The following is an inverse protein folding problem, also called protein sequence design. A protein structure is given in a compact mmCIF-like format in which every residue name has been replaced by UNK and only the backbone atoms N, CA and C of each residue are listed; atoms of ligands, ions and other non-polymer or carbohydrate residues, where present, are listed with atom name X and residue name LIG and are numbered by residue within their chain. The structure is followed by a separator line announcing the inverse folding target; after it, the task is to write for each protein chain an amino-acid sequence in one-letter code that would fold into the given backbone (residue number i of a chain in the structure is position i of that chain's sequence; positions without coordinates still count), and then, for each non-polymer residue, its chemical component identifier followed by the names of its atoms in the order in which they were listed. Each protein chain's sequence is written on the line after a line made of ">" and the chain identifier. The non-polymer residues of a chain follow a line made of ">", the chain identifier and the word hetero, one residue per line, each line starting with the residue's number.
data_IF_202834270448
#
_entry.id   IF_202834270448
#
_cell.length_a   1.000
_cell.length_b   1.000
_cell.length_c   1.000
_cell.angle_alpha   90.00
_cell.angle_beta   90.00
_cell.angle_gamma   90.00
#
_symmetry.space_group_name_H-M   'P 1'
#
loop_
_entity.id
_entity.type
_entity.pdbx_description
1 polymer ?
#
# COMPACT_ATOMS: atom_id res chain seq x y z
N UNK A 1 9.66 2.00 -2.42
CA UNK A 1 9.20 1.10 -1.00
C UNK A 1 10.42 0.01 -1.26
N UNK A 2 10.59 -0.55 0.03
CA UNK A 2 11.65 -1.60 0.59
C UNK A 2 11.48 -2.74 1.33
N UNK A 3 11.29 -3.85 0.99
CA UNK A 3 11.06 -5.11 1.53
C UNK A 3 11.94 -5.12 2.57
N UNK A 4 12.05 -5.34 3.72
CA UNK A 4 13.27 -6.23 5.27
C UNK A 4 12.30 -7.00 5.47
N UNK A 5 13.32 -7.67 5.98
CA UNK A 5 13.29 -8.95 7.23
C UNK A 5 13.38 -8.86 8.65
N UNK A 6 12.84 -9.60 9.13
CA UNK A 6 12.83 -9.53 10.58
C UNK A 6 14.54 -8.62 11.15
N UNK A 7 15.07 -9.25 10.41
CA UNK A 7 16.76 -8.71 10.54
C UNK A 7 16.78 -7.39 10.61
N UNK A 8 15.96 -6.81 9.58
CA UNK A 8 16.28 -5.31 8.77
C UNK A 8 16.81 -5.35 7.62
N UNK A 9 17.28 -6.89 6.67
CA UNK A 9 18.25 -6.78 5.87
C UNK A 9 17.25 -6.58 4.64
N UNK A 10 17.30 -5.83 3.90
CA UNK A 10 16.40 -5.70 2.17
C UNK A 10 16.86 -7.24 1.00
N UNK A 11 15.28 -7.23 1.49
CA UNK A 11 14.77 -8.46 0.35
C UNK A 11 14.38 -8.15 -0.87
N UNK A 12 14.00 -7.24 -1.04
CA UNK A 12 13.35 -6.57 -2.13
C UNK A 12 13.46 -4.93 -2.18
N UNK A 13 13.49 -4.18 -2.99
CA UNK A 13 13.19 -2.34 -3.51
C UNK A 13 12.30 -2.70 -4.77
N UNK A 14 11.54 -1.82 -4.84
CA UNK A 14 10.88 -1.45 -5.80
C UNK A 14 10.28 0.34 -5.99
N UNK A 15 10.28 0.71 -7.50
CA UNK A 15 9.86 2.30 -7.66
C UNK A 15 9.28 1.67 -8.88
N UNK A 16 7.95 2.51 -8.49
CA UNK A 16 6.88 2.21 -9.80
C UNK A 16 6.47 3.95 -10.12
N UNK A 17 6.77 4.23 -11.84
CA UNK A 17 6.48 5.73 -11.77
C UNK A 17 4.57 5.57 -12.23
N UNK A 18 4.19 6.41 -12.06
CA UNK A 18 2.59 6.53 -11.77
C UNK A 18 2.54 8.17 -12.67
N UNK A 19 1.78 8.24 -13.68
CA UNK A 19 1.98 9.17 -14.18
C UNK A 19 0.45 10.34 -13.70
N UNK A 20 -0.60 11.57 -13.76
CA UNK A 20 -1.64 11.86 -13.88
C UNK A 20 -1.83 11.70 -12.49
N UNK A 21 -1.06 11.97 -11.42
CA UNK A 21 -1.27 11.44 -9.67
C UNK A 21 -2.26 13.05 -9.15
N UNK A 22 -3.27 13.17 -8.83
CA UNK A 22 -3.93 14.32 -8.47
C UNK A 22 -3.67 14.80 -7.26
N UNK A 23 -3.15 13.92 -6.08
CA UNK A 23 -2.92 14.81 -5.21
C UNK A 23 -1.82 13.89 -4.56
N UNK A 24 -0.61 14.18 -4.05
CA UNK A 24 0.12 13.53 -2.74
C UNK A 24 -0.40 12.08 -2.03
N UNK A 25 -1.81 12.76 -1.58
CA UNK A 25 -2.46 11.44 -0.62
C UNK A 25 -2.69 10.33 -2.03
N UNK A 26 -3.07 10.90 -3.05
CA UNK A 26 -3.06 9.49 -3.99
C UNK A 26 -2.39 8.93 -4.14
N UNK A 27 -0.85 9.08 -4.27
CA UNK A 27 0.84 8.99 -4.78
C UNK A 27 0.56 8.28 -3.96
N UNK A 28 0.69 8.15 -2.52
CA UNK A 28 0.91 7.36 -1.62
C UNK A 28 0.10 5.82 -1.33
N UNK A 29 -1.05 6.10 -1.30
CA UNK A 29 -2.28 5.04 -1.33
C UNK A 29 -1.68 4.46 -2.95
N UNK A 30 -1.03 5.08 -3.86
CA UNK A 30 -1.02 3.69 -5.10
C UNK A 30 0.55 3.04 -4.56
N UNK A 31 1.35 3.86 -4.04
CA UNK A 31 2.71 3.32 -3.30
C UNK A 31 1.97 2.05 -2.12
N UNK A 32 1.22 1.99 -1.38
CA UNK A 32 0.60 1.14 -0.45
C UNK A 32 0.21 0.07 -1.73
N UNK A 33 -0.94 0.30 -2.41
CA UNK A 33 -1.41 -0.73 -3.26
C UNK A 33 -0.39 -1.34 -3.69
N UNK A 34 1.05 -1.07 -4.52
CA UNK A 34 1.82 -1.80 -5.43
C UNK A 34 2.84 -2.30 -4.29
N UNK A 35 3.05 -2.28 -3.07
CA UNK A 35 3.43 -2.44 -2.08
C UNK A 35 2.76 -4.13 -1.54
N UNK A 36 1.65 -3.91 -1.34
CA UNK A 36 0.62 -5.11 -1.16
C UNK A 36 0.81 -5.83 -2.09
N UNK A 37 0.64 -5.16 -3.58
CA UNK A 37 0.54 -6.47 -4.46
C UNK A 37 2.33 -7.20 -4.78
N UNK A 38 3.46 -6.19 -4.49
CA UNK A 38 4.39 -6.74 -4.48
C UNK A 38 4.57 -8.00 -3.18
N UNK A 39 4.25 -8.02 -1.98
CA UNK A 39 4.22 -8.72 -0.83
C UNK A 39 3.34 -10.03 -1.48
N UNK A 40 1.98 -10.19 -2.35
CA UNK A 40 1.27 -11.29 -2.54
C UNK A 40 2.59 -11.96 -3.39
N UNK A 41 2.82 -11.07 -5.08
CA UNK A 41 3.83 -11.54 -5.96
C UNK A 41 4.85 -12.57 -4.98
N UNK A 42 5.39 -11.92 -4.02
CA UNK A 42 6.77 -12.53 -2.98
C UNK A 42 6.23 -13.68 -2.56
N UNK A 43 5.04 -14.20 -2.06
CA UNK A 43 4.19 -15.55 -1.21
C UNK A 43 4.49 -15.07 0.01
N UNK A 44 4.34 -13.65 0.39
CA UNK A 44 4.43 -13.96 1.89
C UNK A 44 3.62 -13.61 2.65
N UNK A 45 3.65 -14.10 3.44
CA UNK A 45 2.27 -14.83 4.50
C UNK A 45 1.91 -13.22 5.50
N UNK A 46 2.94 -12.46 5.85
CA UNK A 46 2.52 -11.28 6.93
C UNK A 46 3.33 -10.39 6.53
N UNK A 47 3.36 -9.30 7.03
CA UNK A 47 4.12 -8.30 6.39
C UNK A 47 2.87 -7.04 7.38
N UNK A 48 4.41 -5.73 7.93
CA UNK A 48 3.92 -4.47 8.03
C UNK A 48 4.20 -3.58 7.15
N UNK A 49 3.18 -3.18 6.42
CA UNK A 49 3.08 -1.70 5.62
C UNK A 49 3.65 -0.87 6.05
N UNK A 50 4.61 -0.21 5.99
CA UNK A 50 4.52 1.24 6.42
C UNK A 50 4.57 2.42 5.65
N UNK A 51 4.33 3.78 5.76
CA UNK A 51 3.95 5.11 5.06
C UNK A 51 3.80 5.56 5.82
N UNK A 52 4.11 7.31 5.43
CA UNK A 52 4.11 8.09 5.92
C UNK A 52 2.77 9.01 6.12
N UNK A 53 1.48 8.94 5.19
CA UNK A 53 1.13 9.34 5.63
C UNK A 53 -0.21 9.00 6.10
N UNK A 54 -0.24 9.36 7.45
CA UNK A 54 -1.21 9.53 8.55
C UNK A 54 -2.98 9.20 7.64
N UNK A 55 -3.47 10.53 6.98
CA UNK A 55 -4.61 10.18 6.25
C UNK A 55 -4.48 8.62 5.57
N UNK A 56 -3.83 8.34 4.81
CA UNK A 56 -3.84 7.12 3.97
C UNK A 56 -3.87 5.57 4.92
N UNK A 57 -2.98 6.11 5.91
CA UNK A 57 -2.65 4.72 7.17
C UNK A 57 -4.63 4.85 7.02
N UNK A 58 -5.19 5.69 8.23
CA UNK A 58 -6.42 5.83 8.75
C UNK A 58 -7.22 5.05 7.95
N UNK A 59 -7.16 5.63 6.84
CA UNK A 59 -8.19 5.12 5.70
C UNK A 59 -8.15 3.42 5.62
N UNK A 60 -7.26 3.43 5.31
CA UNK A 60 -6.71 1.88 5.89
C UNK A 60 -7.50 0.87 6.27
N UNK A 61 -7.41 1.79 7.88
CA UNK A 61 -7.85 1.01 8.81
C UNK A 61 -9.26 1.74 9.01
N UNK A 62 -9.77 2.31 8.33
CA UNK A 62 -11.24 2.71 8.79
C UNK A 62 -12.37 1.52 8.11
N UNK A 63 -13.72 1.37 8.25
CA UNK A 63 -14.98 0.86 7.21
C UNK A 63 -15.22 1.70 6.70
N UNK A 64 -14.97 3.17 6.89
CA UNK A 64 -15.87 4.09 6.32
C UNK A 64 -15.94 4.18 5.10
N UNK A 65 -16.33 4.65 3.79
CA UNK A 65 -16.55 4.28 2.76
C UNK A 65 -16.90 5.87 2.11
N UNK A 66 -16.23 6.54 1.02
CA UNK A 66 -16.37 7.77 0.78
C UNK A 66 -16.39 7.54 -0.67
N UNK A 67 -16.94 8.72 -1.70
CA UNK A 67 -16.75 8.48 -3.51
C UNK A 67 -15.53 9.12 -3.68
N UNK A 68 -14.61 9.24 -3.00
CA UNK A 68 -13.16 9.76 -3.42
C UNK A 68 -11.88 8.88 -4.00
N UNK A 69 -11.35 9.09 -5.43
CA UNK A 69 -10.55 8.57 -6.21
C UNK A 69 -9.43 7.75 -5.22
N UNK A 70 -9.31 7.85 -4.18
CA UNK A 70 -8.49 8.05 -2.62
C UNK A 70 -8.86 6.34 -2.50
N UNK A 71 -10.91 6.52 -1.96
CA UNK A 71 -10.93 5.55 -1.49
C UNK A 71 -11.33 4.27 -2.47
N UNK A 72 -11.01 4.23 -3.56
CA UNK A 72 -10.97 3.41 -4.79
C UNK A 72 -9.94 2.32 -4.18
N UNK A 73 -8.71 3.23 -4.54
CA UNK A 73 -7.40 2.76 -4.27
C UNK A 73 -7.34 1.94 -3.09
N UNK A 74 -7.83 2.73 -1.55
CA UNK A 74 -8.41 2.09 -0.22
C UNK A 74 -8.67 0.84 -0.18
N UNK A 75 -9.93 0.59 -1.13
CA UNK A 75 -10.40 -0.91 -1.74
C UNK A 75 -9.81 -1.24 -1.75
N UNK A 76 -9.23 -1.73 -2.85
CA UNK A 76 -8.14 -2.43 -3.63
C UNK A 76 -6.87 -2.91 -2.53
N UNK A 77 -6.83 -2.08 -1.58
CA UNK A 77 -5.37 -2.44 -0.59
C UNK A 77 -6.45 -3.31 0.29
N UNK A 78 -7.30 -2.93 1.07
CA UNK A 78 -7.93 -3.80 1.85
C UNK A 78 -8.39 -5.21 1.42
N UNK A 79 -8.83 -5.40 -0.19
CA UNK A 79 -9.26 -6.76 -0.84
C UNK A 79 -8.27 -7.38 -0.79
N UNK A 80 -7.16 -6.91 -1.18
CA UNK A 80 -5.48 -7.97 -1.72
C UNK A 80 -4.95 -7.85 0.02
N UNK A 81 -4.80 -6.96 0.97
CA UNK A 81 -4.85 -7.55 2.31
C UNK A 81 -4.72 -8.71 2.86
N UNK A 82 -6.14 -9.32 2.37
CA UNK A 82 -6.91 -10.43 2.85
C UNK A 82 -6.24 -11.72 2.38
N UNK A 83 -5.63 -11.37 1.44
CA UNK A 83 -4.57 -12.50 0.94
C UNK A 83 -3.26 -12.65 1.50
N UNK A 84 -2.87 -12.47 2.30
CA UNK A 84 -1.81 -12.07 3.61
C UNK A 84 -2.09 -12.13 4.91
#
# INVERSE_FOLDING_TARGET
>A
MVVRDQDGVIRASKSTLHSNISSPFVAEAYACLEATKLVISMGIESVTIMGDSKTVINKCKSTTRDKSVIETIIQDIRSNSSRF
#
